data_IF_903039950741
#
_entry.id   IF_903039950741
#
_cell.length_a   1.000
_cell.length_b   1.000
_cell.length_c   1.000
_cell.angle_alpha   90.00
_cell.angle_beta   90.00
_cell.angle_gamma   90.00
#
_symmetry.space_group_name_H-M   'P 1'
#
loop_
_entity.id
_entity.type
_entity.pdbx_description
1 polymer ?
#
# COMPACT_ATOMS: atom_id res chain seq x y z
N UNK A 1 6.24 2.58 0.07
CA UNK A 1 4.90 1.52 -0.02
C UNK A 1 3.89 1.35 0.98
N UNK A 2 4.40 1.22 2.28
CA UNK A 2 3.51 0.30 3.24
C UNK A 2 2.04 1.54 3.09
N UNK A 3 2.69 2.80 3.44
CA UNK A 3 1.88 4.05 3.16
C UNK A 3 0.71 3.39 2.06
N UNK A 4 0.91 3.49 1.22
CA UNK A 4 0.15 3.18 0.16
C UNK A 4 -0.92 2.21 -0.09
N UNK A 5 0.16 1.02 0.21
CA UNK A 5 -1.02 -0.49 0.69
C UNK A 5 -1.89 0.26 1.84
N UNK A 6 -1.90 0.39 2.49
CA UNK A 6 -2.43 1.10 4.13
C UNK A 6 -3.94 1.89 3.90
N UNK A 7 -3.21 2.94 2.27
CA UNK A 7 -4.65 3.72 2.28
C UNK A 7 -5.47 3.03 1.33
N UNK A 8 -4.94 1.91 0.52
CA UNK A 8 -5.78 1.28 -0.47
C UNK A 8 -6.53 0.48 0.02
N UNK A 9 -6.17 -0.18 1.31
CA UNK A 9 -6.75 -0.98 1.81
C UNK A 9 -7.96 -0.20 2.69
N UNK A 10 -7.84 1.20 3.32
CA UNK A 10 -8.59 1.73 3.87
C UNK A 10 -9.79 2.34 2.81
N UNK A 11 -9.94 2.39 1.38
CA UNK A 11 -10.72 2.66 0.34
C UNK A 11 -11.91 1.87 0.42
N UNK A 12 -10.74 0.35 0.67
CA UNK A 12 -11.78 -0.69 0.14
C UNK A 12 -12.43 -1.16 1.52
N UNK A 13 -12.24 -0.42 2.43
CA UNK A 13 -12.99 -0.78 4.32
C UNK A 13 -14.40 0.67 3.86
N UNK A 14 -13.89 1.55 3.10
CA UNK A 14 -14.67 2.67 3.05
C UNK A 14 -15.60 2.61 2.15
N UNK A 15 -15.62 1.41 0.91
CA UNK A 15 -16.35 1.49 -0.46
C UNK A 15 -17.16 0.13 1.07
N UNK A 16 -16.64 -0.73 1.03
CA UNK A 16 -17.84 -1.76 2.16
C UNK A 16 -18.65 -0.89 2.83
N UNK A 17 -18.37 0.15 3.61
CA UNK A 17 -18.90 0.83 4.50
C UNK A 17 -20.46 2.00 3.63
N UNK A 18 -20.05 2.05 2.86
CA UNK A 18 -21.04 2.92 1.63
C UNK A 18 -19.99 4.28 1.73
N UNK A 19 -19.19 4.71 2.43
CA UNK A 19 -18.54 6.09 2.41
C UNK A 19 -18.21 6.33 1.09
N UNK A 20 -17.93 5.25 0.01
CA UNK A 20 -17.33 5.53 -1.33
C UNK A 20 -18.09 5.08 -2.25
N UNK A 21 -18.24 5.53 -3.10
CA UNK A 21 -18.55 4.82 -4.94
C UNK A 21 -17.21 3.83 -5.85
N UNK A 22 -17.85 3.29 -6.13
CA UNK A 22 -17.13 2.39 -6.99
C UNK A 22 -16.38 3.23 -8.25
N UNK A 23 -17.53 4.78 -8.78
CA UNK A 23 -17.15 5.70 -9.68
C UNK A 23 -15.99 6.84 -9.24
N UNK A 24 -16.36 6.78 -7.53
CA UNK A 24 -15.27 7.94 -7.06
C UNK A 24 -13.59 7.08 -7.34
N UNK A 25 -13.71 6.01 -7.10
CA UNK A 25 -12.16 4.95 -7.37
C UNK A 25 -11.28 4.97 -8.42
N UNK A 26 -12.29 4.21 -9.18
CA UNK A 26 -11.55 3.69 -10.45
C UNK A 26 -12.49 4.06 -11.71
N UNK A 27 -12.03 4.13 -12.83
CA UNK A 27 -11.43 5.19 -14.01
C UNK A 27 -12.93 3.79 -14.87
N UNK A 28 -13.75 4.74 -15.24
CA UNK A 28 -14.33 3.70 -16.02
C UNK A 28 -14.33 4.17 -17.58
N UNK A 29 -14.29 3.30 -18.44
CA UNK A 29 -14.33 3.28 -20.03
C UNK A 29 -15.08 2.99 -21.01
N UNK A 30 -15.90 2.76 -19.99
CA UNK A 30 -17.69 2.69 -20.72
C UNK A 30 -18.47 3.83 -20.97
N UNK A 31 -19.13 4.54 -22.36
CA UNK A 31 -19.63 5.54 -22.20
C UNK A 31 -21.12 4.84 -21.56
N UNK A 32 -21.56 3.79 -21.32
CA UNK A 32 -22.90 3.29 -20.19
C UNK A 32 -22.57 2.65 -19.32
N UNK A 33 -22.83 3.73 -17.64
CA UNK A 33 -22.26 2.81 -16.37
C UNK A 33 -23.95 2.43 -16.13
N UNK A 34 -23.92 0.77 -16.34
CA UNK A 34 -25.13 0.57 -15.74
C UNK A 34 -24.85 0.05 -14.25
N UNK A 35 -25.79 -0.61 -13.48
CA UNK A 35 -26.14 -1.00 -11.93
C UNK A 35 -25.10 -2.10 -11.93
N UNK A 36 -25.67 -2.88 -13.08
CA UNK A 36 -24.76 -4.38 -13.14
C UNK A 36 -23.56 -4.07 -12.89
N UNK A 37 -22.80 -3.15 -14.30
CA UNK A 37 -21.49 -3.01 -14.34
C UNK A 37 -20.62 -2.20 -13.14
N UNK A 38 -21.72 -1.29 -12.78
CA UNK A 38 -21.00 -0.76 -11.43
C UNK A 38 -20.41 -1.99 -10.03
N UNK A 39 -21.93 -2.92 -10.20
CA UNK A 39 -21.54 -4.02 -8.92
C UNK A 39 -20.55 -4.88 -8.99
N UNK A 40 -20.19 -4.71 -10.64
CA UNK A 40 -19.29 -5.95 -11.32
C UNK A 40 -17.55 -5.59 -10.71
N UNK A 41 -17.72 -4.17 -11.44
CA UNK A 41 -16.49 -3.61 -11.08
C UNK A 41 -16.01 -3.54 -9.61
N UNK A 42 -17.24 -3.13 -9.10
CA UNK A 42 -17.32 -2.87 -7.36
C UNK A 42 -16.83 -4.43 -6.94
N UNK A 43 -17.03 -5.30 -7.06
CA UNK A 43 -16.35 -7.02 -7.08
C UNK A 43 -14.81 -7.05 -7.23
N UNK A 44 -14.51 -7.00 -8.65
CA UNK A 44 -13.47 -6.90 -9.01
C UNK A 44 -12.68 -5.73 -8.53
N UNK A 45 -12.39 -4.80 -7.80
CA UNK A 45 -11.81 -3.60 -6.85
C UNK A 45 -11.88 -4.29 -5.51
N UNK A 46 -12.87 -4.78 -4.99
CA UNK A 46 -12.59 -5.75 -3.60
C UNK A 46 -11.82 -6.76 -3.84
N UNK A 47 -12.11 -7.29 -4.61
CA UNK A 47 -11.10 -8.21 -4.76
C UNK A 47 -9.16 -8.08 -5.38
N UNK A 48 -9.49 -7.25 -5.88
CA UNK A 48 -8.08 -6.76 -5.85
C UNK A 48 -7.11 -6.02 -4.68
N UNK A 49 -8.23 -5.52 -3.46
CA UNK A 49 -7.72 -4.85 -2.74
C UNK A 49 -7.78 -5.97 -1.90
N UNK A 50 -8.45 -6.87 -1.49
CA UNK A 50 -7.96 -7.66 -0.48
C UNK A 50 -6.85 -8.45 -1.29
N UNK A 51 -6.50 -8.55 -2.07
CA UNK A 51 -5.10 -9.02 -3.12
C UNK A 51 -3.99 -8.52 -2.38
N UNK A 52 -4.28 -6.88 -2.42
CA UNK A 52 -2.79 -6.17 -2.03
C UNK A 52 -2.96 -6.32 -0.29
N UNK A 53 -4.27 -6.42 0.28
CA UNK A 53 -3.96 -6.75 1.68
C UNK A 53 -3.47 -7.71 2.11
N UNK A 54 -3.67 -8.93 1.63
CA UNK A 54 -3.29 -10.73 2.13
C UNK A 54 -1.67 -10.00 1.70
N UNK A 55 -0.98 -9.62 0.49
CA UNK A 55 0.07 -9.22 -0.33
C UNK A 55 1.07 -8.58 1.16
N UNK A 56 0.47 -7.49 1.90
CA UNK A 56 1.13 -6.42 2.74
C UNK A 56 1.33 -7.03 3.80
N UNK A 57 0.22 -7.90 4.63
CA UNK A 57 0.25 -9.01 5.29
C UNK A 57 1.92 -10.18 5.24
N UNK A 58 1.71 -10.57 3.88
CA UNK A 58 2.80 -11.16 4.22
C UNK A 58 4.35 -10.68 3.74
N UNK A 59 4.56 -9.62 3.65
CA UNK A 59 5.05 -8.47 3.26
C UNK A 59 5.96 -8.67 4.82
N UNK A 60 5.08 -7.69 5.32
CA UNK A 60 5.14 -7.38 7.70
C UNK A 60 5.64 -8.88 7.91
N UNK A 61 5.23 -10.19 7.75
CA UNK A 61 5.51 -11.45 8.02
C UNK A 61 7.02 -11.66 7.55
N UNK A 62 7.67 -11.45 6.28
CA UNK A 62 8.69 -11.61 6.04
C UNK A 62 9.68 -10.94 6.76
N UNK A 63 9.20 -9.03 6.41
CA UNK A 63 10.43 -8.18 6.99
C UNK A 63 10.28 -8.99 9.01
N UNK A 64 9.48 -9.27 9.74
CA UNK A 64 9.67 -9.84 10.67
C UNK A 64 10.75 -11.21 10.50
N UNK A 65 10.55 -11.86 10.35
CA UNK A 65 11.09 -13.14 10.24
C UNK A 65 13.18 -12.87 9.63
N UNK A 66 13.30 -11.73 8.86
CA UNK A 66 14.61 -11.05 8.31
C UNK A 66 15.17 -10.71 9.30
N UNK A 67 14.33 -9.71 10.39
CA UNK A 67 14.78 -9.15 11.73
C UNK A 67 15.38 -9.65 12.60
N UNK A 68 14.46 -11.34 12.57
CA UNK A 68 15.05 -12.23 13.11
C UNK A 68 16.49 -12.98 13.28
N UNK A 69 16.68 -13.03 11.92
CA UNK A 69 18.05 -14.04 11.38
C UNK A 69 18.88 -12.77 12.08
N UNK A 70 19.66 -14.10 12.75
CA UNK A 70 21.33 -13.53 13.06
C UNK A 70 21.85 -13.42 11.81
N UNK A 71 22.74 -12.07 12.14
CA UNK A 71 23.69 -11.79 10.78
C UNK A 71 25.21 -12.80 10.44
N UNK A 72 25.18 -13.22 11.05
CA UNK A 72 26.44 -15.19 11.33
C UNK A 72 25.64 -15.44 10.36
N UNK A 73 24.49 -15.76 10.19
CA UNK A 73 24.00 -16.66 8.82
C UNK A 73 23.67 -16.27 7.86
N UNK A 74 24.99 -15.63 7.11
CA UNK A 74 24.94 -14.78 5.72
C UNK A 74 23.90 -15.23 4.70
N UNK A 75 24.19 -16.66 4.37
CA UNK A 75 23.34 -17.48 3.46
C UNK A 75 21.79 -17.10 3.76
N UNK A 76 21.46 -17.52 4.98
CA UNK A 76 20.07 -17.46 4.98
C UNK A 76 19.28 -16.01 5.37
N UNK A 77 20.22 -15.64 5.94
CA UNK A 77 19.74 -13.97 5.52
C UNK A 77 19.66 -13.46 4.35
N UNK A 78 20.32 -13.53 3.77
CA UNK A 78 20.64 -13.14 2.26
C UNK A 78 19.24 -13.79 1.46
N UNK A 79 18.60 -15.12 1.71
CA UNK A 79 17.73 -15.86 0.93
C UNK A 79 16.46 -15.40 1.18
N UNK A 80 16.24 -14.83 2.74
CA UNK A 80 15.46 -14.22 3.47
C UNK A 80 14.88 -12.82 2.62
N UNK A 81 16.00 -12.36 2.69
CA UNK A 81 16.16 -10.84 2.52
C UNK A 81 15.28 -10.42 0.82
N UNK A 82 16.32 -11.19 0.28
CA UNK A 82 15.56 -11.63 -1.45
C UNK A 82 13.90 -11.44 -1.65
N UNK A 83 13.38 -12.73 -0.58
CA UNK A 83 12.12 -13.67 -0.79
C UNK A 83 11.50 -11.55 -0.33
N UNK A 84 11.91 -11.54 0.75
CA UNK A 84 11.35 -9.98 1.12
C UNK A 84 11.16 -8.98 -0.23
N UNK A 85 12.27 -8.73 -0.87
CA UNK A 85 12.43 -8.15 -1.39
C UNK A 85 11.17 -8.47 -2.48
N UNK A 86 11.12 -9.80 -3.16
CA UNK A 86 9.93 -10.09 -4.41
C UNK A 86 8.74 -9.45 -3.63
N UNK A 87 8.13 -10.13 -2.52
CA UNK A 87 7.15 -9.52 -1.93
C UNK A 87 6.76 -8.36 -2.21
N UNK A 88 7.94 -7.29 -1.76
CA UNK A 88 7.90 -5.87 -2.11
C UNK A 88 7.15 -5.23 -3.39
N UNK A 89 8.24 -5.85 -4.47
CA UNK A 89 7.78 -5.80 -5.66
C UNK A 89 6.43 -6.03 -6.35
N UNK A 90 6.07 -7.38 -5.99
CA UNK A 90 4.71 -7.77 -6.16
C UNK A 90 3.80 -7.04 -5.52
N UNK A 91 3.60 -6.52 -4.35
CA UNK A 91 3.49 -5.47 -3.32
C UNK A 91 2.91 -4.29 -4.48
N UNK A 92 4.12 -3.64 -4.69
CA UNK A 92 4.31 -2.59 -5.34
C UNK A 92 3.38 -2.85 -7.11
N UNK A 93 3.26 -3.92 -7.65
CA UNK A 93 2.62 -4.44 -8.83
C UNK A 93 1.16 -4.51 -8.68
N UNK A 94 1.21 -5.25 -7.57
CA UNK A 94 -0.91 -5.54 -7.32
C UNK A 94 -1.21 -4.15 -6.84
N UNK A 95 -0.80 -2.65 -6.35
CA UNK A 95 -1.38 -1.71 -6.46
C UNK A 95 -1.25 -0.60 -7.44
N UNK A 96 -0.34 -1.16 -8.32
CA UNK A 96 -0.45 -0.13 -9.84
C UNK A 96 -1.04 -0.45 -10.69
N UNK A 97 -1.82 -2.41 -10.12
CA UNK A 97 -3.09 -2.66 -11.71
C UNK A 97 -4.07 -1.97 -11.19
N UNK A 98 -4.57 -1.47 -10.27
CA UNK A 98 -5.39 -0.46 -10.27
C UNK A 98 -6.20 0.47 -10.28
N UNK A 99 -6.45 0.20 -11.44
CA UNK A 99 -6.89 1.94 -12.21
C UNK A 99 -7.93 2.68 -11.94
N UNK A 100 -7.03 3.95 -11.23
CA UNK A 100 -7.44 4.60 -9.75
C UNK A 100 -7.97 6.20 -10.81
N UNK A 101 -9.35 6.91 -10.38
CA UNK A 101 -9.26 8.00 -10.86
C UNK A 101 -8.34 9.09 -10.41
N UNK A 102 -7.99 10.04 -11.23
CA UNK A 102 -6.74 11.11 -10.74
C UNK A 102 -7.41 11.70 -9.63
N UNK A 103 -8.22 12.16 -8.43
CA UNK A 103 -8.15 12.56 -8.00
C UNK A 103 -7.62 11.84 -6.55
N UNK A 104 -7.92 10.68 -6.54
CA UNK A 104 -7.54 9.28 -5.66
C UNK A 104 -5.82 9.30 -5.86
N UNK A 105 -5.53 9.01 -7.39
CA UNK A 105 -4.26 9.48 -7.12
C UNK A 105 -3.28 10.25 -6.73
N UNK A 106 -3.76 11.45 -6.54
CA UNK A 106 -3.37 12.67 -6.15
C UNK A 106 -3.44 11.90 -4.64
N UNK A 107 -4.61 12.13 -4.11
CA UNK A 107 -4.38 11.92 -3.05
C UNK A 107 -3.53 10.99 -2.43
N UNK A 108 -3.64 9.92 -2.80
CA UNK A 108 -2.34 8.68 -2.57
C UNK A 108 -1.23 9.13 -2.77
N UNK A 109 -0.45 10.30 -3.44
CA UNK A 109 0.84 10.63 -3.38
C UNK A 109 0.92 11.86 -2.14
N UNK A 110 -0.04 12.79 -2.29
CA UNK A 110 0.04 13.69 -1.22
C UNK A 110 -0.09 12.69 0.49
N UNK A 111 -0.30 11.57 0.60
CA UNK A 111 -0.20 10.85 2.21
C UNK A 111 1.19 10.36 1.63
N UNK A 112 1.52 10.16 0.47
CA UNK A 112 3.06 9.67 1.07
C UNK A 112 3.84 10.85 1.11
N UNK A 113 3.72 11.65 0.83
CA UNK A 113 4.56 13.33 0.89
C UNK A 113 4.36 13.71 1.89
N UNK A 114 3.34 13.86 2.51
CA UNK A 114 3.22 14.21 4.29
C UNK A 114 3.88 13.23 5.21
N UNK A 115 3.73 12.02 4.99
CA UNK A 115 4.46 11.19 5.69
C UNK A 115 6.34 11.06 5.72
N UNK A 116 6.38 11.51 4.32
CA UNK A 116 7.89 11.74 4.27
C UNK A 116 8.25 13.00 4.88
N UNK A 117 7.66 14.34 4.59
CA UNK A 117 7.63 15.30 5.47
C UNK A 117 7.21 15.31 6.76
N UNK A 118 6.67 14.51 7.98
CA UNK A 118 6.77 14.07 9.12
C UNK A 118 7.89 12.93 10.17
N UNK A 119 8.67 12.12 8.64
CA UNK A 119 9.66 11.68 9.47
C UNK A 119 10.85 12.60 8.87
N UNK A 120 11.10 13.45 8.41
CA UNK A 120 12.20 14.11 7.83
C UNK A 120 11.93 15.47 9.33
N UNK A 121 11.13 15.51 9.89
CA UNK A 121 10.63 17.14 10.77
C UNK A 121 10.98 15.83 11.99
N UNK A 122 10.71 14.57 12.32
CA UNK A 122 10.98 14.00 13.56
C UNK A 122 12.57 13.44 13.19
N UNK A 123 12.87 13.38 12.11
CA UNK A 123 14.74 13.18 12.02
C UNK A 123 15.45 14.68 12.43
N UNK A 124 14.97 15.81 12.40
CA UNK A 124 15.44 16.70 12.20
C UNK A 124 15.58 16.88 13.97
N UNK A 125 14.40 16.93 14.78
CA UNK A 125 14.27 17.06 16.04
C UNK A 125 14.69 15.94 16.94
N UNK A 126 15.63 14.51 16.10
CA UNK A 126 16.26 13.92 16.58
C UNK A 126 17.39 14.33 16.63
N UNK A 127 18.09 14.78 16.00
CA UNK A 127 19.55 15.31 15.42
C UNK A 127 19.72 16.64 16.37
N UNK A 128 19.15 17.27 16.40
CA UNK A 128 18.81 18.25 17.48
C UNK A 128 19.21 18.52 19.16
N UNK A 129 18.32 16.82 19.22
CA UNK A 129 18.48 16.37 20.89
C UNK A 129 20.01 16.29 20.55
N UNK A 130 20.13 15.54 19.75
CA UNK A 130 21.53 14.50 20.07
C UNK A 130 23.03 15.59 20.18
N UNK A 131 22.90 16.59 19.56
CA UNK A 131 23.75 17.54 19.34
C UNK A 131 23.67 18.49 20.62
N UNK A 132 22.71 18.01 21.47
CA UNK A 132 23.00 18.94 22.96
C UNK A 132 22.66 18.05 24.30
N UNK A 133 23.25 17.10 23.68
CA UNK A 133 23.79 16.35 24.75
C UNK A 133 25.32 15.90 24.40
#
# INVERSE_FOLDING_TARGET
MPLIADAVVHMGEQLKAGERTVRELVIFQEDEVTEEKLKRRGRKLLAQIETVRKCRLDVIRRQKKVGTIPKREKKRYRRNYRNLLRAQVKLSQLIRAIEYTEPVKRRLIDEVKEAAEDIASIQRALDRLERQL
#
